data_IF_585572666015
#
_entry.id   IF_585572666015
#
_cell.length_a   1.000
_cell.length_b   1.000
_cell.length_c   1.000
_cell.angle_alpha   90.00
_cell.angle_beta   90.00
_cell.angle_gamma   90.00
#
_symmetry.space_group_name_H-M   'P 1'
#
loop_
_entity.id
_entity.type
_entity.pdbx_description
1 polymer ?
#
# COMPACT_ATOMS: atom_id res chain seq x y z
N UNK A 1 -16.52 2.77 -5.77
CA UNK A 1 -15.87 1.58 -6.49
C UNK A 1 -14.59 1.72 -7.50
N UNK A 2 -13.88 1.92 -7.07
CA UNK A 2 -12.57 1.52 -8.19
C UNK A 2 -12.06 0.60 -8.85
N UNK A 3 -12.11 0.45 -10.39
CA UNK A 3 -11.98 -0.47 -11.36
C UNK A 3 -10.93 -1.58 -11.18
N UNK A 4 -10.92 -2.40 -10.84
CA UNK A 4 -9.97 -3.84 -10.23
C UNK A 4 -8.73 -3.86 -11.58
N UNK A 5 -8.35 -3.51 -12.66
CA UNK A 5 -7.71 -3.40 -13.62
C UNK A 5 -6.77 -2.41 -14.30
N UNK A 6 -5.99 -2.10 -13.72
CA UNK A 6 -4.80 -1.29 -14.97
C UNK A 6 -3.34 -1.69 -13.91
N UNK A 7 -3.31 -2.86 -14.00
CA UNK A 7 -1.46 -3.42 -13.29
C UNK A 7 -0.71 -3.18 -14.23
N UNK A 8 0.36 -2.46 -14.90
CA UNK A 8 1.22 -2.92 -15.87
C UNK A 8 1.94 -3.62 -16.00
N UNK A 9 2.48 -3.83 -16.94
CA UNK A 9 3.70 -4.84 -16.89
C UNK A 9 5.15 -5.51 -16.39
N UNK A 10 5.06 -5.03 -15.30
CA UNK A 10 6.60 -4.54 -14.53
C UNK A 10 6.45 -4.91 -12.94
N UNK A 11 6.30 -5.66 -12.33
CA UNK A 11 6.22 -6.72 -11.13
C UNK A 11 6.64 -5.14 -10.55
N UNK A 12 5.48 -4.57 -9.64
CA UNK A 12 6.05 -3.50 -8.43
C UNK A 12 6.01 -4.51 -7.39
N UNK A 13 6.43 -4.44 -6.81
CA UNK A 13 6.69 -5.34 -5.27
C UNK A 13 5.47 -5.80 -4.85
N UNK A 14 5.22 -7.03 -4.46
CA UNK A 14 4.17 -8.20 -3.75
C UNK A 14 3.67 -7.52 -2.45
N UNK A 15 4.09 -6.26 -2.03
CA UNK A 15 3.33 -5.65 -0.97
C UNK A 15 2.41 -4.72 -1.39
N UNK A 16 1.05 -4.35 -1.68
CA UNK A 16 0.36 -3.55 -1.91
C UNK A 16 -0.26 -3.05 -0.30
N UNK A 17 0.04 -3.45 0.63
CA UNK A 17 0.35 -2.84 1.71
C UNK A 17 1.39 -2.23 2.06
N UNK A 18 2.34 -2.07 1.48
CA UNK A 18 3.45 -1.55 1.58
C UNK A 18 3.33 -0.08 0.55
N UNK A 19 3.05 -0.62 -0.40
CA UNK A 19 2.98 0.56 -1.39
C UNK A 19 1.17 1.56 -1.02
N UNK A 20 0.32 0.76 -0.31
CA UNK A 20 -0.68 1.55 0.05
C UNK A 20 -0.80 2.53 1.32
N UNK A 21 -0.36 1.84 2.62
CA UNK A 21 -0.18 2.31 3.67
C UNK A 21 1.04 2.81 4.30
N UNK A 22 2.29 2.93 3.12
CA UNK A 22 2.66 3.61 3.23
C UNK A 22 2.73 4.91 3.02
N UNK A 23 2.15 5.17 2.00
CA UNK A 23 1.83 6.67 1.45
C UNK A 23 0.98 7.33 2.56
N UNK A 24 -0.07 6.45 3.04
CA UNK A 24 -0.79 7.35 3.98
C UNK A 24 -0.12 7.88 5.60
N UNK A 25 0.57 6.58 5.73
CA UNK A 25 1.72 6.67 6.84
C UNK A 25 2.53 7.50 7.10
N UNK A 26 3.04 8.23 5.76
CA UNK A 26 4.08 9.21 5.34
C UNK A 26 3.32 10.24 5.90
N UNK A 27 2.37 10.75 5.16
CA UNK A 27 1.21 11.81 5.23
C UNK A 27 1.37 12.22 6.65
N UNK A 28 0.74 11.48 7.27
CA UNK A 28 0.47 11.47 8.94
C UNK A 28 1.37 11.67 9.62
N UNK A 29 2.91 11.60 8.94
CA UNK A 29 4.19 11.88 9.99
C UNK A 29 4.83 12.76 9.42
N UNK A 30 4.51 13.12 8.11
CA UNK A 30 5.17 14.60 8.28
C UNK A 30 4.31 15.93 7.77
N UNK A 31 2.82 15.54 8.55
CA UNK A 31 1.86 16.73 8.35
C UNK A 31 2.03 18.00 8.56
N UNK A 32 2.28 18.96 9.11
CA UNK A 32 2.85 20.46 9.56
C UNK A 32 1.70 20.53 11.00
N UNK A 33 1.88 20.49 11.82
CA UNK A 33 3.61 20.88 12.27
C UNK A 33 4.80 19.79 12.58
N UNK A 34 5.81 19.81 12.01
CA UNK A 34 6.69 18.87 11.76
C UNK A 34 7.27 19.02 13.20
N UNK A 35 7.22 17.28 13.28
CA UNK A 35 7.54 16.75 14.83
C UNK A 35 9.23 17.25 14.92
N UNK A 36 9.14 17.96 16.21
CA UNK A 36 10.67 18.37 16.59
C UNK A 36 11.38 17.42 17.35
N UNK A 37 11.18 16.45 17.96
CA UNK A 37 11.46 15.53 19.41
C UNK A 37 11.04 14.41 18.35
N UNK A 38 12.38 13.43 18.74
CA UNK A 38 12.27 11.79 18.24
C UNK A 38 10.79 11.39 19.25
N UNK A 39 10.87 11.63 20.22
CA UNK A 39 8.97 11.14 21.00
C UNK A 39 7.91 11.55 20.05
N UNK A 40 8.14 12.79 19.64
CA UNK A 40 7.10 13.26 19.14
C UNK A 40 7.42 12.82 18.06
N UNK A 41 8.00 12.45 17.13
CA UNK A 41 7.93 11.26 15.94
C UNK A 41 7.26 10.00 16.22
N UNK A 42 8.10 9.34 17.31
CA UNK A 42 7.44 7.63 17.76
C UNK A 42 5.85 7.89 17.76
N UNK A 43 5.63 8.72 18.44
CA UNK A 43 4.37 9.28 19.04
C UNK A 43 3.03 9.22 17.62
N UNK A 44 3.50 10.11 16.35
CA UNK A 44 2.77 9.95 15.31
C UNK A 44 3.05 8.95 14.67
N UNK A 45 3.72 8.35 14.56
CA UNK A 45 4.12 6.81 13.74
C UNK A 45 3.33 5.52 14.15
N UNK A 46 3.11 5.69 15.59
CA UNK A 46 2.13 4.92 16.64
C UNK A 46 1.01 5.18 16.55
N UNK A 47 0.42 6.65 16.13
CA UNK A 47 -0.60 7.23 15.94
C UNK A 47 -1.45 6.83 14.60
N UNK A 48 -0.55 7.14 13.47
CA UNK A 48 -0.71 7.01 12.07
C UNK A 48 -0.98 5.70 11.89
N UNK A 49 -0.44 4.48 12.25
CA UNK A 49 -0.51 3.26 12.12
C UNK A 49 -1.87 2.85 13.09
N UNK A 50 -2.25 3.05 14.16
CA UNK A 50 -3.14 2.96 14.84
C UNK A 50 -4.69 3.43 14.31
N UNK A 51 -4.75 4.77 13.41
CA UNK A 51 -5.74 5.52 12.74
C UNK A 51 -5.93 4.32 11.32
N UNK A 52 -4.53 3.67 11.19
CA UNK A 52 -5.45 2.37 10.02
C UNK A 52 -6.79 1.90 10.36
N UNK A 53 -7.97 2.17 9.54
CA UNK A 53 -8.86 1.26 9.39
C UNK A 53 -9.17 -0.04 9.51
N UNK A 54 -9.82 -1.01 9.68
CA UNK A 54 -10.43 -1.69 9.28
C UNK A 54 -10.50 -2.15 7.65
N UNK A 55 -11.20 -1.34 7.16
CA UNK A 55 -11.61 -1.31 5.95
C UNK A 55 -10.42 -1.27 4.52
N UNK A 56 -9.60 0.13 5.27
CA UNK A 56 -8.53 0.06 4.32
C UNK A 56 -7.97 -0.70 4.27
N UNK A 57 -7.55 -1.52 5.63
CA UNK A 57 -7.05 -3.37 5.41
C UNK A 57 -7.52 -4.00 4.27
N UNK A 58 -8.86 -3.75 4.46
CA UNK A 58 -9.65 -4.88 3.39
C UNK A 58 -9.18 -4.62 2.35
N UNK A 59 -9.33 -3.39 1.78
CA UNK A 59 -9.11 -2.96 0.34
C UNK A 59 -7.43 -2.98 0.18
N UNK A 60 -6.89 -2.85 0.98
CA UNK A 60 -5.76 -3.67 0.55
C UNK A 60 -5.48 -4.84 0.43
N UNK A 61 -5.95 -5.75 1.07
CA UNK A 61 -6.21 -7.63 0.86
C UNK A 61 -6.73 -7.52 -0.34
N UNK A 62 -8.21 -7.12 -0.87
CA UNK A 62 -8.79 -7.21 -1.75
C UNK A 62 -8.10 -6.89 -3.01
N UNK A 63 -7.14 -6.13 -3.25
CA UNK A 63 -6.22 -5.62 -4.53
C UNK A 63 -4.92 -6.73 -4.36
N UNK A 64 -4.94 -6.79 -3.15
CA UNK A 64 -3.50 -8.32 -3.07
C UNK A 64 -4.05 -9.51 -3.86
N UNK A 65 -5.24 -9.55 -3.87
CA UNK A 65 -6.09 -11.08 -3.71
C UNK A 65 -6.32 -10.93 -5.25
N UNK A 66 -6.84 -9.84 -5.67
CA UNK A 66 -6.76 -9.24 -6.97
C UNK A 66 -5.35 -9.57 -8.31
N UNK A 67 -4.71 -8.99 -7.27
CA UNK A 67 -2.73 -9.44 -7.78
C UNK A 67 -2.71 -11.05 -8.15
N UNK A 68 -2.84 -11.63 -6.93
CA UNK A 68 -3.05 -13.33 -6.54
C UNK A 68 -3.62 -14.22 -7.63
N UNK A 69 -4.91 -13.43 -8.23
CA UNK A 69 -5.18 -13.86 -8.77
C UNK A 69 -4.90 -13.70 -10.51
N UNK A 70 -4.52 -13.09 -10.77
CA UNK A 70 -3.74 -12.39 -12.18
C UNK A 70 -2.87 -12.98 -12.25
N UNK A 71 -1.77 -13.04 -11.20
CA UNK A 71 -0.36 -13.63 -11.56
C UNK A 71 -0.89 -15.20 -11.19
N UNK A 72 -1.77 -16.41 -10.52
CA UNK A 72 -2.00 -17.27 -10.90
C UNK A 72 -2.89 -17.51 -12.57
N UNK A 73 -3.72 -16.62 -13.35
CA UNK A 73 -4.39 -16.67 -14.14
C UNK A 73 -3.03 -16.64 -15.20
N UNK A 74 -2.12 -15.69 -15.14
CA UNK A 74 -0.69 -15.64 -16.18
C UNK A 74 0.20 -17.20 -15.81
N UNK A 75 -0.04 -18.06 -15.08
CA UNK A 75 1.20 -18.90 -14.62
C UNK A 75 2.97 -18.28 -14.45
N UNK A 76 2.73 -17.23 -13.77
CA UNK A 76 3.99 -15.95 -13.58
C UNK A 76 4.67 -15.92 -15.21
N UNK A 77 3.81 -15.85 -16.11
CA UNK A 77 4.27 -14.94 -17.78
C UNK A 77 4.86 -14.08 -17.56
N UNK A 78 6.21 -13.18 -17.86
CA UNK A 78 6.57 -12.43 -17.76
C UNK A 78 6.27 -11.42 -19.21
N UNK A 79 5.34 -10.81 -19.79
CA UNK A 79 5.11 -10.43 -20.85
C UNK A 79 6.15 -9.10 -21.09
N UNK A 80 7.16 -9.61 -21.34
CA UNK A 80 8.32 -9.02 -22.18
C UNK A 80 7.55 -8.96 -24.08
N UNK A 81 7.02 -7.47 -24.14
CA UNK A 81 6.72 -7.22 -25.54
C UNK A 81 7.82 -6.43 -25.98
N UNK A 82 8.30 -6.13 -27.21
CA UNK A 82 9.34 -5.27 -27.39
C UNK A 82 8.95 -3.73 -27.32
#
# INVERSE_FOLDING_TARGET
>A
MFPCCHATPRSPDLTPCDFFLWGDVKDKVYSPPMPTTLQALQERITASVTDIDGNMLLNAWTELDCRWDVCRVTKGAHIEHL
#
